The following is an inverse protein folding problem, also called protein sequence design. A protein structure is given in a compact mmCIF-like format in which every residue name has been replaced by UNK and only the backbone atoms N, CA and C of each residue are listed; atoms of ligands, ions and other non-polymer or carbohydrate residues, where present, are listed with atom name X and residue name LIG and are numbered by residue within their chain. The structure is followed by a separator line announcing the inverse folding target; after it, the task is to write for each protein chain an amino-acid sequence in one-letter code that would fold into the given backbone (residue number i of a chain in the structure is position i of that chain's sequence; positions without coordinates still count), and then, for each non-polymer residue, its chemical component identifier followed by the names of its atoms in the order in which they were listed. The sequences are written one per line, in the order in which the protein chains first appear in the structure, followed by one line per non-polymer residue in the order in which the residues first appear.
data_IF_672610828085
#
_entry.id   IF_672610828085
#
_cell.length_a   1.000
_cell.length_b   1.000
_cell.length_c   1.000
_cell.angle_alpha   90.00
_cell.angle_beta   90.00
_cell.angle_gamma   90.00
#
_symmetry.space_group_name_H-M   'P 1'
#
loop_
_entity.id
_entity.type
_entity.pdbx_description
1 polymer ?
#
# COMPACT_ATOMS: atom_id res chain seq x y z
N UNK A 1 5.61 -24.34 6.19
CA UNK A 1 4.86 -23.42 6.02
C UNK A 1 3.67 -23.77 4.82
N UNK A 2 3.82 -23.94 4.13
CA UNK A 2 2.77 -24.46 2.45
C UNK A 2 1.66 -25.76 3.54
N UNK A 3 1.80 -26.25 4.57
CA UNK A 3 0.67 -26.49 5.15
C UNK A 3 0.07 -26.12 5.70
N UNK A 4 0.35 -24.75 6.60
CA UNK A 4 -0.75 -23.77 7.03
C UNK A 4 -1.64 -23.27 6.14
N UNK A 5 -1.18 -22.70 5.05
CA UNK A 5 -1.87 -22.25 3.70
C UNK A 5 -3.32 -23.45 3.46
N UNK A 6 -2.36 -24.50 3.03
CA UNK A 6 -3.61 -25.49 2.50
C UNK A 6 -4.60 -25.31 3.74
N UNK A 7 -4.48 -25.32 4.80
CA UNK A 7 -5.45 -25.70 5.79
C UNK A 7 -6.19 -24.58 5.99
N UNK A 8 -5.59 -23.57 5.84
CA UNK A 8 -6.23 -22.02 6.22
C UNK A 8 -6.95 -22.14 4.42
N UNK A 9 -6.85 -22.43 3.42
CA UNK A 9 -7.75 -22.35 2.31
C UNK A 9 -8.93 -23.74 2.61
N UNK A 10 -8.59 -25.01 3.01
CA UNK A 10 -9.63 -25.65 3.21
C UNK A 10 -10.15 -24.91 4.14
N UNK A 11 -10.39 -24.48 5.37
CA UNK A 11 -10.90 -23.35 6.22
C UNK A 11 -12.01 -22.46 5.93
N UNK A 12 -11.09 -22.02 5.02
CA UNK A 12 -11.79 -20.83 3.83
C UNK A 12 -12.97 -21.45 3.12
N UNK A 13 -13.11 -22.41 2.86
CA UNK A 13 -13.94 -23.00 1.99
C UNK A 13 -14.94 -23.59 2.66
N UNK A 14 -14.52 -23.72 4.07
CA UNK A 14 -16.00 -24.50 4.81
C UNK A 14 -16.70 -22.99 5.53
N UNK A 15 -15.87 -21.73 5.51
CA UNK A 15 -16.69 -20.42 5.99
C UNK A 15 -17.12 -19.80 4.86
N UNK A 16 -17.36 -20.23 3.63
CA UNK A 16 -17.56 -19.93 2.58
C UNK A 16 -18.55 -21.17 2.21
N UNK A 17 -18.81 -22.20 2.61
CA UNK A 17 -20.21 -23.32 2.73
C UNK A 17 -21.05 -22.69 4.20
N UNK A 18 -20.59 -21.74 4.56
CA UNK A 18 -21.84 -20.98 5.01
C UNK A 18 -23.02 -20.63 4.11
N UNK A 19 -24.06 -21.25 4.35
CA UNK A 19 -25.42 -20.97 3.20
C UNK A 19 -25.98 -19.39 4.55
N UNK A 20 -26.52 -18.53 2.94
CA UNK A 20 -26.91 -17.66 3.24
C UNK A 20 -27.61 -17.23 4.92
N UNK A 21 -28.33 -18.09 5.21
CA UNK A 21 -29.36 -18.60 6.35
C UNK A 21 -28.43 -18.71 7.63
N UNK A 22 -27.62 -19.62 7.52
CA UNK A 22 -26.50 -19.53 8.37
C UNK A 22 -25.28 -18.47 9.05
N UNK A 23 -25.49 -17.26 8.08
CA UNK A 23 -24.97 -16.07 8.14
C UNK A 23 -25.77 -15.38 8.25
N UNK A 24 -27.37 -14.96 7.85
CA UNK A 24 -28.12 -13.93 8.31
C UNK A 24 -28.62 -14.28 10.00
N UNK A 25 -28.66 -15.58 10.36
CA UNK A 25 -28.74 -16.25 11.63
C UNK A 25 -27.49 -15.63 12.74
N UNK A 26 -26.30 -15.93 12.30
CA UNK A 26 -25.43 -15.15 13.00
C UNK A 26 -24.93 -13.80 12.62
N UNK A 27 -25.89 -12.95 11.62
CA UNK A 27 -25.72 -11.42 12.00
C UNK A 27 -27.02 -11.26 12.74
N UNK A 28 -27.95 -12.05 12.96
CA UNK A 28 -29.37 -11.39 13.85
C UNK A 28 -28.56 -11.28 15.01
N UNK A 29 -27.85 -12.98 15.53
CA UNK A 29 -27.48 -13.09 17.07
C UNK A 29 -26.46 -11.90 17.42
N UNK A 30 -25.51 -11.76 16.83
CA UNK A 30 -24.50 -10.69 16.73
C UNK A 30 -25.37 -9.51 17.30
N UNK A 31 -26.32 -9.01 15.75
CA UNK A 31 -26.93 -7.57 16.24
C UNK A 31 -27.70 -7.78 18.23
N UNK A 32 -28.52 -8.81 18.18
CA UNK A 32 -29.09 -9.14 19.57
C UNK A 32 -28.16 -8.82 20.80
N UNK A 33 -26.72 -9.46 20.68
CA UNK A 33 -26.04 -9.80 21.66
C UNK A 33 -24.73 -8.70 21.83
N UNK A 34 -24.77 -7.79 20.99
CA UNK A 34 -23.55 -6.61 20.56
C UNK A 34 -24.63 -5.21 21.45
N UNK A 35 -26.09 -5.34 20.94
CA UNK A 35 -27.19 -4.23 20.88
C UNK A 35 -26.61 -2.80 20.58
N UNK A 36 -25.73 -3.05 19.40
CA UNK A 36 -25.68 -1.91 18.88
C UNK A 36 -26.67 -1.07 17.41
N UNK A 37 -26.90 -0.20 18.25
CA UNK A 37 -28.31 0.79 17.81
C UNK A 37 -27.13 1.17 16.89
N UNK A 38 -28.40 1.49 15.38
CA UNK A 38 -27.60 1.85 14.31
C UNK A 38 -26.26 3.14 14.28
N UNK A 39 -26.52 3.72 15.33
CA UNK A 39 -25.96 4.64 15.37
C UNK A 39 -24.44 4.34 16.44
N UNK A 40 -24.41 3.51 17.01
CA UNK A 40 -23.09 3.18 17.52
C UNK A 40 -22.46 2.09 16.37
N UNK A 41 -22.81 1.71 15.43
CA UNK A 41 -22.17 1.09 14.61
C UNK A 41 -21.84 1.97 13.68
N UNK A 42 -22.47 2.80 13.15
CA UNK A 42 -22.08 3.88 12.42
C UNK A 42 -20.64 4.76 13.27
N UNK A 43 -20.41 5.03 14.65
CA UNK A 43 -19.55 5.43 15.09
C UNK A 43 -18.74 4.62 15.24
N UNK A 44 -19.06 3.57 15.17
CA UNK A 44 -17.57 2.09 15.10
C UNK A 44 -16.90 2.04 13.84
N UNK A 45 -17.65 2.24 12.68
CA UNK A 45 -17.34 1.89 11.20
C UNK A 45 -16.62 3.52 11.02
N UNK A 46 -17.14 4.06 11.55
CA UNK A 46 -15.98 5.91 11.16
C UNK A 46 -14.78 5.55 11.90
N UNK A 47 -14.57 5.33 13.26
CA UNK A 47 -13.75 5.07 13.87
C UNK A 47 -12.41 3.79 13.19
N UNK A 48 -12.87 2.77 12.46
CA UNK A 48 -12.49 1.89 11.98
C UNK A 48 -12.31 1.99 10.68
N UNK A 49 -12.43 2.68 10.07
CA UNK A 49 -12.27 3.54 8.73
C UNK A 49 -11.02 4.84 8.82
N UNK A 50 -11.18 5.79 9.98
CA UNK A 50 -10.09 6.31 10.39
C UNK A 50 -8.81 5.59 10.74
N UNK A 51 -9.12 4.48 11.51
CA UNK A 51 -7.63 3.99 11.95
C UNK A 51 -7.31 3.18 10.70
N UNK A 52 -8.19 2.33 9.75
CA UNK A 52 -7.42 1.94 8.46
C UNK A 52 -6.82 2.92 7.66
N UNK A 53 -7.56 3.77 6.95
CA UNK A 53 -6.69 5.01 6.45
C UNK A 53 -5.44 5.42 7.11
N UNK A 54 -5.27 6.03 8.48
CA UNK A 54 -4.44 6.33 8.90
C UNK A 54 -2.98 5.08 9.43
N UNK A 55 -3.34 3.59 9.27
CA UNK A 55 -2.57 2.35 9.30
C UNK A 55 -2.06 2.55 7.91
N UNK A 56 -2.74 2.13 7.30
CA UNK A 56 -2.80 2.32 5.12
C UNK A 56 -1.50 3.41 5.09
N UNK A 57 -1.54 4.28 5.35
CA UNK A 57 -0.80 5.85 4.61
C UNK A 57 0.79 5.31 5.76
N UNK A 58 0.84 4.83 6.81
CA UNK A 58 2.07 4.28 7.59
C UNK A 58 2.67 3.14 6.50
N UNK A 59 1.74 2.00 6.54
CA UNK A 59 2.27 1.06 5.76
C UNK A 59 2.40 1.01 4.13
N UNK A 60 2.23 2.40 3.66
CA UNK A 60 2.28 2.64 2.51
C UNK A 60 3.74 3.43 2.46
N UNK A 61 4.00 4.25 3.24
CA UNK A 61 5.70 5.04 3.98
C UNK A 61 6.46 3.95 3.90
N UNK A 62 5.90 2.93 4.94
CA UNK A 62 6.97 1.83 4.97
C UNK A 62 7.43 0.92 3.53
N UNK A 63 6.77 0.97 2.97
CA UNK A 63 6.73 0.24 1.37
C UNK A 63 7.81 0.75 0.87
N UNK A 64 7.23 2.11 0.69
CA UNK A 64 8.07 2.89 -0.43
C UNK A 64 9.38 3.40 0.35
N UNK A 65 10.11 3.67 1.51
CA UNK A 65 11.26 3.37 2.09
C UNK A 65 11.87 2.39 1.79
N UNK A 66 11.29 0.56 1.84
CA UNK A 66 12.13 -0.25 1.43
C UNK A 66 12.32 -0.21 -0.22
N UNK A 67 11.35 0.03 -0.56
CA UNK A 67 11.75 -0.20 -1.85
C UNK A 67 13.13 1.10 -2.29
N UNK A 68 12.73 2.25 -1.72
CA UNK A 68 13.97 3.27 -2.39
C UNK A 68 14.77 2.74 -2.00
N UNK A 69 15.28 1.90 -0.70
CA UNK A 69 16.51 1.09 0.09
C UNK A 69 17.32 0.09 -1.02
N UNK A 70 15.75 -0.40 -1.21
CA UNK A 70 16.51 -1.34 -2.56
C UNK A 70 17.02 -0.55 -4.09
N UNK A 71 16.33 0.40 -4.13
CA UNK A 71 17.13 0.59 -5.48
C UNK A 71 18.33 1.56 -5.49
N UNK A 72 18.23 1.80 -4.01
CA UNK A 72 19.93 3.20 -3.48
C UNK A 72 20.85 1.95 -3.49
N UNK A 73 20.41 0.42 -2.52
CA UNK A 73 21.48 -0.54 -3.30
C UNK A 73 21.62 -0.93 -4.35
N UNK A 74 20.92 -1.11 -5.20
CA UNK A 74 21.06 -2.04 -6.49
C UNK A 74 21.75 -0.31 -7.34
N UNK A 75 21.69 0.89 -7.23
CA UNK A 75 22.44 2.09 -8.08
C UNK A 75 21.83 2.42 -9.01
N UNK A 76 20.00 1.89 -8.58
CA UNK A 76 19.35 2.58 -9.54
C UNK A 76 18.96 4.15 -9.05
N UNK A 77 19.61 5.02 -9.96
CA UNK A 77 19.21 6.10 -9.87
C UNK A 77 17.47 6.85 -10.39
N UNK A 78 17.96 8.21 -9.46
CA UNK A 78 15.70 8.00 -10.14
C UNK A 78 15.94 9.26 -10.85
N UNK A 79 14.71 8.76 -12.22
CA UNK A 79 14.66 9.51 -13.23
C UNK A 79 14.67 11.08 -13.58
N UNK A 80 14.23 11.75 -12.32
CA UNK A 80 14.27 12.97 -12.10
C UNK A 80 16.03 13.42 -12.25
N UNK A 81 16.16 12.85 -11.54
CA UNK A 81 17.79 13.01 -10.96
C UNK A 81 18.87 13.04 -11.98
N UNK A 82 18.28 11.70 -13.12
CA UNK A 82 19.03 11.75 -14.53
C UNK A 82 19.17 12.96 -15.25
N UNK A 83 17.42 12.59 -15.51
CA UNK A 83 17.29 14.40 -16.16
C UNK A 83 18.08 15.69 -15.63
N UNK A 84 17.81 15.82 -14.41
CA UNK A 84 18.80 17.00 -14.29
C UNK A 84 20.60 16.92 -14.32
N UNK A 85 21.01 15.79 -14.13
CA UNK A 85 22.42 15.68 -14.54
C UNK A 85 22.63 15.80 -16.21
N UNK A 86 21.74 15.52 -16.89
CA UNK A 86 21.59 15.52 -18.04
C UNK A 86 21.10 16.85 -18.87
N UNK A 87 20.56 17.46 -18.32
CA UNK A 87 20.36 19.13 -17.97
C UNK A 87 21.74 19.84 -17.85
N UNK A 88 22.21 19.41 -17.07
CA UNK A 88 24.11 20.08 -16.49
C UNK A 88 24.93 19.96 -17.44
N UNK A 89 24.93 18.37 -18.17
CA UNK A 89 25.78 18.03 -19.06
C UNK A 89 25.72 18.58 -20.30
N UNK A 90 24.25 18.99 -20.73
CA UNK A 90 24.11 19.75 -21.80
C UNK A 90 24.31 21.76 -21.77
N UNK A 91 23.91 21.74 -20.77
CA UNK A 91 24.61 23.04 -20.78
C UNK A 91 26.16 23.23 -20.12
N UNK A 92 26.95 22.62 -19.70
CA UNK A 92 28.29 22.32 -19.41
C UNK A 92 29.22 22.68 -20.89
N UNK A 93 28.45 21.18 -21.67
CA UNK A 93 28.70 20.93 -23.22
C UNK A 93 28.72 22.06 -24.34
N UNK A 94 27.74 23.02 -23.77
CA UNK A 94 27.48 24.33 -24.74
C UNK A 94 28.05 25.50 -24.54
N UNK A 95 28.58 25.09 -22.82
CA UNK A 95 29.22 26.27 -22.42
C UNK A 95 30.90 26.05 -23.23
N UNK A 96 31.14 24.79 -23.18
CA UNK A 96 32.60 24.14 -23.50
C UNK A 96 32.66 24.63 -24.72
N UNK A 97 31.93 24.54 -26.01
CA UNK A 97 31.57 24.66 -27.38
C UNK A 97 31.79 26.17 -27.62
N UNK A 98 31.07 27.16 -26.42
CA UNK A 98 31.13 28.42 -26.39
C UNK A 98 32.38 28.78 -26.23
N UNK A 99 33.48 28.34 -25.74
CA UNK A 99 34.81 28.69 -24.68
C UNK A 99 35.72 28.57 -26.38
N UNK A 100 35.50 27.46 -26.99
CA UNK A 100 36.63 27.25 -28.12
C UNK A 100 36.47 28.05 -29.31
N UNK A 101 36.39 29.26 -29.56
CA UNK A 101 36.69 29.82 -30.54
C UNK A 101 37.73 29.39 -31.70
N UNK A 102 38.31 28.65 -31.59
CA UNK A 102 39.73 28.29 -32.32
C UNK A 102 40.08 26.86 -33.38
N UNK A 103 39.45 26.98 -34.31
CA UNK A 103 40.11 26.37 -35.57
C UNK A 103 39.47 27.54 -36.67
#
# INVERSE_FOLDING_TARGET
MITLFEKTAMMGMGALSLSQKKAEELLNELKERIGCSEEEGRALLEKLKAQAEEQKNLLTKAAEEEVQKACDRLGLVRREEFERLAARLDALEKREASQDPAC
#
